data_IF_792372599329
#
_entry.id   IF_792372599329
#
_cell.length_a   1.000
_cell.length_b   1.000
_cell.length_c   1.000
_cell.angle_alpha   90.00
_cell.angle_beta   90.00
_cell.angle_gamma   90.00
#
_symmetry.space_group_name_H-M   'P 1'
#
loop_
_entity.id
_entity.type
_entity.pdbx_description
1 polymer ?
#
# COMPACT_ATOMS: atom_id res chain seq x y z
N UNK A 1 29.84 -12.99 -15.08
CA UNK A 1 28.99 -12.60 -15.53
C UNK A 1 27.95 -13.88 -15.22
N UNK A 2 27.87 -15.13 -16.31
CA UNK A 2 26.95 -16.01 -15.85
C UNK A 2 26.92 -16.91 -15.07
N UNK A 3 28.63 -17.32 -15.51
CA UNK A 3 28.49 -17.88 -13.48
C UNK A 3 28.10 -17.02 -11.78
N UNK A 4 28.90 -16.17 -12.03
CA UNK A 4 28.14 -15.33 -10.49
C UNK A 4 26.71 -14.73 -10.33
N UNK A 5 25.88 -14.61 -11.85
CA UNK A 5 24.22 -14.58 -11.88
C UNK A 5 23.90 -15.91 -11.16
N UNK A 6 24.12 -17.17 -11.44
CA UNK A 6 24.01 -18.23 -11.30
C UNK A 6 24.46 -18.56 -9.38
N UNK A 7 25.56 -18.04 -9.46
CA UNK A 7 26.22 -18.45 -7.79
C UNK A 7 24.69 -17.23 -7.00
N UNK A 8 24.95 -16.42 -7.33
CA UNK A 8 23.92 -15.61 -6.09
C UNK A 8 22.37 -15.95 -6.39
N UNK A 9 22.19 -17.08 -7.60
CA UNK A 9 20.53 -17.37 -7.64
C UNK A 9 20.37 -18.60 -6.68
N UNK A 10 21.66 -19.56 -6.35
CA UNK A 10 22.03 -20.60 -5.88
C UNK A 10 21.98 -20.37 -4.11
N UNK A 11 22.43 -19.05 -3.79
CA UNK A 11 22.73 -18.50 -2.99
C UNK A 11 21.26 -18.00 -2.47
N UNK A 12 20.49 -17.62 -2.89
CA UNK A 12 19.65 -17.02 -2.45
C UNK A 12 18.02 -18.75 -2.09
N UNK A 13 18.45 -19.66 -2.56
CA UNK A 13 17.82 -20.90 -2.58
C UNK A 13 18.24 -21.14 -1.16
N UNK A 14 17.46 -21.09 0.22
CA UNK A 14 18.44 -21.72 1.24
C UNK A 14 17.65 -22.75 1.85
N UNK A 15 16.35 -23.12 1.18
CA UNK A 15 14.92 -23.89 1.70
C UNK A 15 14.04 -24.40 0.55
N UNK A 16 14.03 -26.01 0.24
CA UNK A 16 12.75 -26.19 -0.47
C UNK A 16 11.98 -25.43 -1.13
N UNK A 17 11.71 -24.87 0.25
CA UNK A 17 10.12 -23.49 0.29
C UNK A 17 10.66 -22.35 -0.58
N UNK A 18 11.81 -22.30 -1.15
CA UNK A 18 12.21 -21.27 -1.91
C UNK A 18 11.85 -21.43 -3.23
N UNK A 19 12.08 -22.57 -3.72
CA UNK A 19 11.85 -23.45 -5.30
C UNK A 19 10.12 -22.51 -6.01
N UNK A 20 10.09 -22.43 -7.14
CA UNK A 20 9.15 -21.66 -7.80
C UNK A 20 7.98 -22.94 -7.47
N UNK A 21 7.03 -22.66 -7.41
CA UNK A 21 5.75 -23.55 -7.23
C UNK A 21 4.47 -23.19 -8.42
N UNK A 22 5.39 -21.83 -8.99
CA UNK A 22 4.42 -21.56 -10.11
C UNK A 22 4.89 -21.46 -11.30
N UNK A 23 4.33 -21.77 -12.77
CA UNK A 23 5.30 -21.73 -13.94
C UNK A 23 4.56 -20.68 -14.89
N UNK A 24 4.49 -19.87 -15.82
CA UNK A 24 4.11 -19.36 -16.87
C UNK A 24 4.17 -19.69 -18.13
N UNK A 25 3.42 -19.93 -18.55
CA UNK A 25 3.20 -20.64 -20.08
C UNK A 25 2.86 -19.36 -20.95
N UNK A 26 3.98 -19.29 -22.12
CA UNK A 26 3.80 -17.99 -22.96
C UNK A 26 3.21 -18.91 -24.47
N UNK A 27 3.03 -17.76 -25.33
CA UNK A 27 2.73 -18.38 -26.72
C UNK A 27 1.94 -19.04 -26.80
N UNK A 28 0.77 -19.05 -26.14
CA UNK A 28 -0.56 -19.65 -25.80
C UNK A 28 -1.69 -19.09 -27.04
N UNK A 29 -2.56 -20.07 -27.76
CA UNK A 29 -3.13 -19.37 -28.73
C UNK A 29 -4.19 -18.72 -28.36
N UNK A 30 -4.63 -17.81 -29.34
CA UNK A 30 -5.98 -16.43 -28.39
C UNK A 30 -7.40 -17.70 -28.46
N UNK A 31 -7.47 -19.22 -29.10
CA UNK A 31 -8.56 -19.52 -28.97
C UNK A 31 -8.67 -20.36 -27.40
N UNK A 32 -7.66 -20.77 -26.65
CA UNK A 32 -7.73 -20.94 -25.46
C UNK A 32 -8.13 -19.79 -24.71
N UNK A 33 -8.15 -18.90 -24.61
CA UNK A 33 -8.70 -17.41 -24.31
C UNK A 33 -10.41 -17.48 -24.72
N UNK A 34 -10.55 -17.57 -25.77
CA UNK A 34 -11.80 -17.57 -26.47
C UNK A 34 -13.30 -18.00 -26.45
N UNK A 35 -12.36 -19.44 -26.42
CA UNK A 35 -13.14 -20.92 -26.37
C UNK A 35 -12.89 -21.60 -25.25
N UNK A 36 -14.65 -21.61 -24.43
CA UNK A 36 -13.93 -22.56 -23.33
C UNK A 36 -13.32 -24.35 -23.48
N UNK A 37 -13.81 -24.73 -24.38
CA UNK A 37 -13.46 -26.02 -24.42
C UNK A 37 -12.31 -26.44 -24.62
N UNK A 38 -11.68 -25.13 -25.52
CA UNK A 38 -10.17 -25.63 -25.73
C UNK A 38 -9.69 -24.90 -24.82
N UNK A 39 -10.27 -23.94 -23.57
CA UNK A 39 -9.62 -23.73 -22.32
C UNK A 39 -9.66 -24.77 -21.41
N UNK A 40 -10.79 -25.58 -21.10
CA UNK A 40 -10.89 -27.14 -20.33
C UNK A 40 -10.07 -27.87 -21.12
N UNK A 41 -9.89 -28.17 -22.23
CA UNK A 41 -8.66 -29.08 -23.09
C UNK A 41 -7.74 -28.81 -22.25
N UNK A 42 -6.83 -27.45 -22.36
CA UNK A 42 -5.51 -26.94 -21.78
C UNK A 42 -6.00 -26.96 -20.43
N UNK A 43 -6.75 -26.61 -20.02
CA UNK A 43 -6.58 -26.86 -18.17
C UNK A 43 -6.37 -28.58 -17.82
N UNK A 44 -7.16 -29.41 -18.68
CA UNK A 44 -7.12 -30.61 -18.18
C UNK A 44 -5.58 -31.02 -18.55
N UNK A 45 -4.93 -30.61 -19.37
CA UNK A 45 -2.82 -31.07 -19.69
C UNK A 45 -2.68 -30.87 -18.48
N UNK A 46 -2.81 -30.08 -17.21
CA UNK A 46 -2.35 -29.83 -16.19
C UNK A 46 -2.80 -30.16 -15.09
N UNK A 47 -4.58 -30.67 -14.87
CA UNK A 47 -4.84 -31.43 -13.88
C UNK A 47 -4.51 -32.58 -13.67
N UNK A 48 -4.08 -33.32 -14.70
CA UNK A 48 -3.07 -34.56 -14.80
C UNK A 48 -1.98 -34.78 -14.17
N UNK A 49 -1.64 -33.61 -13.84
CA UNK A 49 -0.24 -33.41 -12.99
C UNK A 49 -0.43 -33.35 -11.36
N UNK A 50 -1.85 -31.94 -11.27
CA UNK A 50 -2.07 -31.90 -10.05
C UNK A 50 -3.31 -31.74 -9.90
N UNK A 51 -4.78 -32.07 -9.63
CA UNK A 51 -6.00 -31.81 -9.59
C UNK A 51 -6.31 -30.05 -9.51
N UNK A 52 -6.07 -30.00 -7.77
CA UNK A 52 -6.36 -28.54 -7.67
C UNK A 52 -5.41 -27.39 -7.96
N UNK A 53 -4.80 -27.58 -9.50
CA UNK A 53 -3.74 -26.07 -9.81
C UNK A 53 -4.81 -25.03 -10.44
N UNK A 54 -4.22 -23.97 -9.53
CA UNK A 54 -4.65 -22.55 -9.69
C UNK A 54 -4.24 -21.98 -11.36
N UNK A 55 -5.12 -21.67 -12.05
CA UNK A 55 -4.92 -20.85 -13.65
C UNK A 55 -5.32 -19.40 -13.64
N UNK A 56 -4.08 -18.26 -13.76
CA UNK A 56 -4.59 -17.51 -14.21
C UNK A 56 -4.10 -16.67 -15.88
N UNK A 57 -5.26 -16.77 -16.26
CA UNK A 57 -5.65 -16.53 -17.79
C UNK A 57 -5.41 -14.85 -17.81
N UNK A 58 -4.00 -14.95 -18.55
CA UNK A 58 -4.03 -13.59 -19.15
C UNK A 58 -3.51 -13.15 -20.46
N UNK A 59 -5.32 -12.74 -20.96
CA UNK A 59 -5.47 -12.84 -22.14
C UNK A 59 -4.81 -11.81 -23.01
N UNK A 60 -4.57 -10.62 -22.30
CA UNK A 60 -3.31 -9.44 -23.39
C UNK A 60 -2.49 -9.56 -23.75
N UNK A 61 -1.54 -10.68 -22.37
CA UNK A 61 -0.11 -11.12 -22.43
C UNK A 61 0.36 -11.99 -23.41
N UNK A 62 -0.90 -12.95 -23.68
CA UNK A 62 -1.22 -14.77 -24.62
C UNK A 62 -0.01 -15.68 -23.26
N UNK A 63 -0.46 -15.01 -22.31
CA UNK A 63 -0.24 -15.71 -21.04
C UNK A 63 -0.95 -16.28 -20.39
N UNK A 64 -0.23 -17.64 -19.72
CA UNK A 64 -1.63 -18.18 -18.42
C UNK A 64 -0.24 -18.82 -17.25
N UNK A 65 -0.57 -17.89 -15.79
CA UNK A 65 0.47 -18.47 -14.80
C UNK A 65 -0.38 -20.13 -14.41
N UNK A 66 0.25 -20.78 -13.92
CA UNK A 66 -0.44 -22.14 -13.19
C UNK A 66 0.36 -22.13 -11.85
N UNK A 67 -0.56 -21.80 -10.89
CA UNK A 67 0.23 -22.26 -9.79
C UNK A 67 0.15 -23.63 -8.80
N UNK A 68 0.78 -24.67 -8.58
CA UNK A 68 1.08 -25.41 -7.78
C UNK A 68 1.20 -25.47 -6.51
N UNK A 69 0.70 -26.82 -5.97
CA UNK A 69 1.08 -26.82 -4.04
C UNK A 69 2.33 -27.01 -3.91
N UNK A 70 2.81 -28.02 -4.81
CA UNK A 70 4.43 -28.59 -4.71
C UNK A 70 5.43 -27.95 -5.92
N UNK A 71 6.38 -27.09 -5.55
CA UNK A 71 7.62 -27.26 -6.51
C UNK A 71 8.24 -28.30 -7.55
N UNK A 72 7.72 -29.61 -6.68
CA UNK A 72 8.01 -30.63 -7.66
C UNK A 72 6.83 -30.32 -9.18
N UNK A 73 6.06 -30.68 -8.77
CA UNK A 73 4.53 -30.58 -9.57
C UNK A 73 4.98 -29.35 -10.76
N UNK A 74 5.52 -27.98 -10.02
CA UNK A 74 5.90 -27.35 -10.92
C UNK A 74 7.07 -27.63 -11.95
N UNK A 75 7.76 -28.01 -11.49
CA UNK A 75 9.06 -28.54 -12.43
C UNK A 75 9.22 -30.05 -13.41
N UNK A 76 7.90 -30.49 -13.08
CA UNK A 76 7.37 -31.71 -14.25
C UNK A 76 6.43 -30.70 -15.07
N UNK A 77 5.96 -30.02 -14.78
CA UNK A 77 4.32 -29.26 -15.79
C UNK A 77 5.53 -28.34 -16.69
N UNK A 78 6.28 -27.33 -16.15
CA UNK A 78 7.50 -27.14 -17.04
C UNK A 78 8.32 -27.70 -17.92
N UNK A 79 9.11 -28.87 -17.45
CA UNK A 79 9.57 -29.96 -18.37
C UNK A 79 8.68 -30.70 -19.81
N UNK A 80 7.35 -31.10 -19.24
CA UNK A 80 6.43 -31.45 -19.94
C UNK A 80 5.67 -30.67 -21.00
N UNK A 81 6.07 -29.15 -20.79
CA UNK A 81 5.19 -27.82 -21.41
C UNK A 81 6.74 -27.21 -22.24
N UNK A 82 7.74 -27.98 -22.37
CA UNK A 82 9.04 -27.57 -23.09
C UNK A 82 8.58 -28.08 -24.15
N UNK A 83 8.25 -29.54 -24.86
CA UNK A 83 8.05 -30.12 -25.84
C UNK A 83 6.76 -30.27 -26.04
N UNK A 84 5.45 -29.31 -25.70
CA UNK A 84 4.21 -29.56 -25.80
C UNK A 84 3.71 -28.83 -26.98
N UNK A 85 3.04 -28.85 -27.85
CA UNK A 85 2.49 -28.28 -29.02
C UNK A 85 1.23 -27.76 -28.64
N UNK A 86 0.15 -26.99 -29.10
CA UNK A 86 -1.03 -26.75 -28.09
C UNK A 86 -1.43 -25.85 -29.79
N UNK A 87 -2.88 -26.33 -30.53
CA UNK A 87 -2.79 -25.95 -31.73
C UNK A 87 -2.08 -25.49 -32.73
N UNK A 88 -1.11 -26.38 -33.27
CA UNK A 88 -0.18 -25.75 -33.86
C UNK A 88 1.00 -24.83 -33.18
N UNK A 89 0.83 -24.48 -32.12
CA UNK A 89 1.37 -23.41 -31.45
C UNK A 89 2.76 -23.99 -30.50
N UNK A 90 4.06 -24.02 -30.73
CA UNK A 90 5.35 -24.44 -29.59
C UNK A 90 5.02 -23.13 -28.27
N UNK A 91 4.74 -23.84 -27.29
CA UNK A 91 4.28 -23.33 -25.94
C UNK A 91 5.95 -23.31 -25.52
N UNK A 92 5.57 -22.34 -24.55
CA UNK A 92 7.18 -21.96 -23.76
C UNK A 92 6.89 -21.58 -22.20
N UNK A 93 7.80 -22.48 -21.49
CA UNK A 93 7.48 -22.18 -19.98
C UNK A 93 8.57 -21.61 -18.90
N UNK A 94 7.86 -20.51 -18.54
CA UNK A 94 9.32 -20.27 -17.56
C UNK A 94 8.60 -20.20 -16.33
N UNK A 95 9.70 -20.75 -15.29
CA UNK A 95 9.05 -20.51 -13.72
C UNK A 95 8.90 -18.78 -13.05
N UNK A 96 7.39 -18.57 -12.59
CA UNK A 96 7.13 -17.74 -11.79
C UNK A 96 7.99 -17.74 -10.83
N UNK A 97 8.51 -16.39 -11.06
CA UNK A 97 9.42 -15.52 -9.92
C UNK A 97 8.12 -14.90 -8.49
N UNK A 98 8.41 -15.96 -7.62
CA UNK A 98 7.62 -15.98 -5.99
C UNK A 98 8.30 -14.13 -5.63
N UNK A 99 7.00 -13.33 -5.72
CA UNK A 99 7.50 -11.64 -4.96
C UNK A 99 7.62 -12.15 -3.38
N UNK A 100 8.64 -11.94 -3.63
CA UNK A 100 8.82 -12.08 -2.30
C UNK A 100 9.08 -10.17 -1.83
N UNK A 101 8.31 -10.00 -1.05
CA UNK A 101 7.73 -8.32 -0.47
C UNK A 101 9.37 -8.72 0.53
N UNK A 102 10.31 -8.05 0.63
CA UNK A 102 11.70 -8.90 1.36
C UNK A 102 11.11 -8.17 2.68
N UNK A 103 11.25 -9.47 3.31
CA UNK A 103 11.63 -9.24 5.01
C UNK A 103 11.56 -7.78 6.02
N UNK A 104 10.75 -7.39 6.70
CA UNK A 104 10.19 -6.33 7.17
C UNK A 104 11.79 -5.90 8.00
N UNK A 105 12.61 -7.06 8.52
CA UNK A 105 13.70 -7.32 9.61
C UNK A 105 14.90 -6.28 9.20
N UNK A 106 15.53 -6.02 7.84
CA UNK A 106 16.67 -5.16 7.71
C UNK A 106 16.53 -4.40 6.54
N UNK A 107 15.95 -3.87 6.34
CA UNK A 107 16.18 -3.14 5.21
C UNK A 107 16.58 -1.62 5.13
N UNK A 108 16.34 -1.27 5.97
CA UNK A 108 16.07 0.80 6.27
C UNK A 108 14.76 1.00 5.89
N UNK A 109 13.42 0.26 5.73
CA UNK A 109 12.35 0.58 5.14
C UNK A 109 11.91 1.09 6.76
N UNK A 110 10.58 1.62 6.37
CA UNK A 110 9.71 2.36 7.59
C UNK A 110 9.05 0.20 8.19
N UNK A 111 9.23 0.37 9.28
CA UNK A 111 8.59 -1.53 10.18
C UNK A 111 6.72 -0.74 9.52
N UNK A 112 6.09 -1.92 9.99
CA UNK A 112 4.91 -2.22 10.08
C UNK A 112 4.71 -1.45 11.24
N UNK A 113 3.51 -0.32 11.55
CA UNK A 113 2.77 0.03 12.38
C UNK A 113 2.35 -1.06 13.89
N UNK A 114 2.98 -1.24 15.29
CA UNK A 114 2.37 -2.32 15.80
C UNK A 114 0.90 -1.94 15.73
N UNK A 115 0.42 -3.43 16.17
CA UNK A 115 -1.01 -4.09 16.04
C UNK A 115 -1.97 -2.61 16.78
N UNK A 116 -1.44 -2.50 18.03
CA UNK A 116 -2.03 -1.71 19.23
C UNK A 116 -2.45 -0.33 18.80
N UNK A 117 -1.57 0.16 17.42
CA UNK A 117 -1.97 1.79 16.96
C UNK A 117 -2.31 1.53 15.92
N UNK A 118 -3.10 0.38 15.30
CA UNK A 118 -3.83 0.49 14.02
C UNK A 118 -5.47 1.02 14.01
N UNK A 119 -5.72 1.07 15.18
CA UNK A 119 -7.39 2.24 15.10
C UNK A 119 -7.57 3.29 14.84
N UNK A 120 -5.97 3.98 15.00
CA UNK A 120 -6.33 5.29 14.49
C UNK A 120 -5.77 5.81 13.47
N UNK A 121 -5.59 5.02 12.01
CA UNK A 121 -5.58 5.15 10.79
C UNK A 121 -6.16 4.39 10.20
N UNK A 122 -7.17 5.37 9.45
CA UNK A 122 -7.89 4.99 8.49
C UNK A 122 -7.05 4.45 7.22
N UNK A 123 -7.89 3.30 6.75
CA UNK A 123 -9.12 2.80 6.94
C UNK A 123 -9.62 1.36 8.16
N UNK A 124 -10.71 1.39 8.64
CA UNK A 124 -11.19 1.22 9.66
C UNK A 124 -10.88 -0.26 10.10
N UNK A 125 -9.80 -0.56 11.16
CA UNK A 125 -9.55 -1.63 12.11
C UNK A 125 -10.54 -1.08 13.75
N UNK A 126 -11.54 -1.60 13.74
CA UNK A 126 -12.53 -1.39 14.07
C UNK A 126 -11.97 -1.67 15.82
N UNK A 127 -12.35 -1.29 16.61
CA UNK A 127 -11.81 -1.04 18.64
C UNK A 127 -12.27 -2.86 18.32
N UNK A 128 -10.99 -3.13 19.59
CA UNK A 128 -11.50 -4.80 20.24
C UNK A 128 -12.92 -4.94 20.98
N UNK A 129 -13.76 -5.85 20.91
CA UNK A 129 -14.63 -6.03 21.59
C UNK A 129 -14.16 -5.65 23.21
N UNK A 130 -14.97 -4.94 23.80
CA UNK A 130 -14.92 -4.77 25.22
C UNK A 130 -14.03 -2.78 25.03
N UNK A 131 -13.82 -2.18 24.12
CA UNK A 131 -13.18 -0.78 24.16
C UNK A 131 -14.62 -0.07 24.21
N UNK A 132 -14.00 0.65 25.19
CA UNK A 132 -14.99 1.61 26.19
C UNK A 132 -14.40 3.05 25.68
N UNK A 133 -14.53 4.35 25.16
CA UNK A 133 -14.37 5.25 25.56
C UNK A 133 -14.10 5.67 26.77
N UNK A 134 -13.01 5.83 27.28
CA UNK A 134 -12.74 6.26 28.39
C UNK A 134 -13.38 8.04 28.74
N UNK A 135 -14.14 8.34 29.97
CA UNK A 135 -14.39 9.68 30.01
C UNK A 135 -13.41 10.06 30.14
N UNK A 136 -12.75 11.46 29.60
CA UNK A 136 -11.09 12.41 29.47
C UNK A 136 -12.15 13.11 31.13
N UNK A 137 -10.97 13.12 32.15
CA UNK A 137 -11.18 14.02 32.91
C UNK A 137 -11.86 15.19 32.58
N UNK A 138 -13.02 15.64 33.74
CA UNK A 138 -13.24 17.33 33.14
C UNK A 138 -12.12 18.11 33.23
N UNK A 139 -12.38 18.90 32.25
CA UNK A 139 -11.28 20.00 32.00
C UNK A 139 -10.91 20.85 34.17
N UNK A 140 -9.45 20.68 34.08
CA UNK A 140 -9.38 20.85 35.82
C UNK A 140 -9.86 22.16 36.20
N UNK A 141 -11.02 22.44 36.26
CA UNK A 141 -11.50 24.16 36.18
C UNK A 141 -11.13 24.68 37.69
N UNK A 142 -10.19 24.40 38.07
CA UNK A 142 -9.92 24.96 39.41
C UNK A 142 -8.10 24.56 39.56
N UNK A 143 -7.02 24.82 38.71
CA UNK A 143 -6.09 24.64 38.23
C UNK A 143 -5.06 26.24 39.41
N UNK A 144 -4.81 25.59 40.35
CA UNK A 144 -4.24 26.94 41.36
C UNK A 144 -3.30 27.76 40.99
N UNK A 145 -2.32 27.09 40.25
CA UNK A 145 -1.28 27.71 39.93
C UNK A 145 -1.28 28.30 38.07
N UNK A 146 -2.78 28.05 37.59
CA UNK A 146 -3.20 28.63 36.74
C UNK A 146 -4.06 29.93 36.90
N UNK A 147 -4.81 29.52 38.13
CA UNK A 147 -5.48 30.92 38.82
C UNK A 147 -4.13 31.96 39.14
N UNK A 148 -3.67 31.40 40.22
CA UNK A 148 -2.31 32.54 40.59
C UNK A 148 -1.79 33.22 39.47
N UNK A 149 -1.26 32.83 38.25
CA UNK A 149 -0.43 33.12 37.53
C UNK A 149 -1.54 34.16 36.60
N UNK A 150 -3.25 33.80 36.36
CA UNK A 150 -4.00 34.62 36.29
C UNK A 150 -4.12 36.28 36.39
N UNK A 151 -4.40 35.76 37.88
CA UNK A 151 -4.37 36.94 38.82
C UNK A 151 -3.35 37.80 39.06
N UNK A 152 -2.05 36.89 39.01
CA UNK A 152 -0.81 37.97 38.60
C UNK A 152 -0.33 38.94 37.13
N UNK A 153 -1.42 38.71 36.68
CA UNK A 153 -1.56 38.98 34.88
C UNK A 153 -2.08 41.14 35.36
N UNK A 154 -1.02 41.41 34.85
CA UNK A 154 -1.24 42.94 34.66
C UNK A 154 -1.75 43.11 33.17
N UNK A 155 -2.57 44.20 32.71
CA UNK A 155 -2.98 44.29 31.37
C UNK A 155 -2.07 44.86 30.55
N UNK A 156 -0.88 45.34 30.89
CA UNK A 156 0.22 45.84 29.69
C UNK A 156 1.11 45.06 29.87
N UNK A 157 0.78 43.77 30.54
CA UNK A 157 2.35 42.84 30.77
C UNK A 157 2.51 41.61 29.39
N UNK A 158 3.41 41.86 27.64
CA UNK A 158 3.84 40.88 27.42
C UNK A 158 3.88 39.59 27.83
N UNK A 159 3.38 38.62 27.75
CA UNK A 159 4.08 37.51 28.63
C UNK A 159 4.71 36.34 27.73
N UNK A 160 5.42 35.65 27.95
CA UNK A 160 6.37 34.76 27.30
C UNK A 160 5.68 33.37 27.72
N UNK A 161 5.51 32.71 27.06
CA UNK A 161 4.53 31.31 27.40
C UNK A 161 5.83 30.44 26.94
N UNK A 162 6.50 30.59 26.09
CA UNK A 162 7.78 29.67 26.17
C UNK A 162 8.95 30.49 25.00
N UNK A 163 10.10 30.11 25.42
CA UNK A 163 10.94 30.60 25.58
C UNK A 163 12.12 30.58 24.15
N UNK A 164 11.54 29.27 22.99
CA UNK A 164 11.50 29.29 22.11
C UNK A 164 12.87 27.73 22.42
N UNK A 165 13.28 27.07 21.34
CA UNK A 165 14.50 26.59 21.59
C UNK A 165 15.21 26.38 19.82
N UNK A 166 16.04 25.48 19.54
CA UNK A 166 16.77 25.10 18.70
C UNK A 166 15.60 25.05 16.93
N UNK A 167 14.64 24.17 17.58
CA UNK A 167 13.91 23.58 16.90
C UNK A 167 12.34 24.09 17.01
N UNK A 168 12.45 25.16 17.71
CA UNK A 168 10.87 25.70 18.26
C UNK A 168 11.17 27.07 18.27
N UNK A 169 9.85 27.89 18.25
CA UNK A 169 9.86 29.30 17.83
C UNK A 169 9.14 29.93 19.80
N UNK A 170 9.71 30.88 19.47
CA UNK A 170 9.66 31.70 21.20
C UNK A 170 8.02 31.88 20.74
N UNK A 171 7.16 31.83 21.57
CA UNK A 171 5.67 31.88 21.79
C UNK A 171 5.51 33.02 23.26
N UNK A 172 5.13 34.27 22.58
CA UNK A 172 4.55 35.27 23.11
C UNK A 172 3.21 35.71 22.91
N UNK A 173 2.23 36.24 24.12
CA UNK A 173 0.72 37.08 23.90
C UNK A 173 1.24 38.01 24.37
N UNK A 174 0.38 38.97 23.46
CA UNK A 174 0.50 40.34 23.62
C UNK A 174 -1.06 40.57 24.17
N UNK A 175 -1.23 41.34 25.01
CA UNK A 175 -2.50 42.04 25.31
C UNK A 175 -2.91 42.85 24.34
N UNK A 176 -4.13 42.73 23.57
CA UNK A 176 -5.07 43.26 22.35
C UNK A 176 -4.89 44.67 23.18
N UNK A 177 -4.33 45.59 21.98
CA UNK A 177 -5.22 46.90 22.38
C UNK A 177 -6.25 46.96 22.36
N UNK A 178 -7.26 47.97 22.95
CA UNK A 178 -8.49 48.26 22.78
C UNK A 178 -8.48 48.87 21.47
N UNK A 179 -9.90 48.97 20.77
CA UNK A 179 -9.93 49.72 19.46
C UNK A 179 -9.98 50.83 19.13
N UNK A 180 -9.86 51.91 20.26
CA UNK A 180 -9.08 53.49 20.22
C UNK A 180 -7.89 53.83 19.51
N UNK A 181 -6.84 52.59 19.43
CA UNK A 181 -6.03 53.02 18.70
C UNK A 181 -5.40 52.23 17.32
N UNK A 182 -6.51 51.71 16.73
CA UNK A 182 -6.77 51.35 15.38
C UNK A 182 -6.67 52.30 13.94
N UNK A 183 -6.10 53.32 14.04
CA UNK A 183 -5.85 54.55 13.32
C UNK A 183 -4.89 54.35 12.37
N UNK A 184 -3.77 53.08 13.06
CA UNK A 184 -2.10 53.15 12.21
C UNK A 184 -1.87 51.79 11.66
N UNK A 185 -3.15 50.79 11.55
CA UNK A 185 -2.60 49.24 10.83
C UNK A 185 -3.33 49.26 9.47
N UNK A 186 -2.56 49.17 8.84
CA UNK A 186 -3.02 49.14 6.91
C UNK A 186 -3.82 47.90 6.91
N UNK A 187 -5.10 47.89 6.26
CA UNK A 187 -5.88 46.70 6.67
C UNK A 187 -5.25 45.39 5.64
N UNK A 188 -5.63 44.56 6.30
CA UNK A 188 -5.00 43.08 6.75
C UNK A 188 -6.06 42.59 5.14
N UNK A 189 -4.94 42.57 4.08
CA UNK A 189 -5.37 41.75 3.08
C UNK A 189 -6.17 40.72 2.96
N UNK A 190 -7.43 40.74 2.57
CA UNK A 190 -8.51 39.74 2.67
C UNK A 190 -7.65 38.84 2.05
N UNK A 191 -7.28 37.80 2.36
CA UNK A 191 -7.43 36.65 1.38
C UNK A 191 -8.07 36.12 0.62
N UNK A 192 -8.01 35.92 -0.93
CA UNK A 192 -8.90 36.00 -1.69
C UNK A 192 -9.35 34.28 -1.38
N UNK A 193 -10.73 33.66 -1.28
CA UNK A 193 -11.37 32.58 -0.91
C UNK A 193 -11.22 31.69 -2.26
N UNK A 194 -10.43 30.71 -1.63
CA UNK A 194 -9.72 29.85 -2.92
C UNK A 194 -11.30 28.94 -3.33
N UNK A 195 -11.31 28.79 -4.64
CA UNK A 195 -12.57 28.29 -5.15
C UNK A 195 -11.82 26.62 -4.80
N UNK A 196 -13.38 25.73 -4.43
CA UNK A 196 -13.24 23.97 -4.73
C UNK A 196 -12.80 23.57 -5.92
N UNK A 197 -11.54 22.64 -5.72
CA UNK A 197 -11.35 21.94 -7.41
C UNK A 197 -12.57 21.38 -7.73
N UNK A 198 -12.88 21.56 -9.16
CA UNK A 198 -14.29 20.90 -9.72
C UNK A 198 -13.79 18.84 -9.18
N UNK A 199 -14.78 18.74 -9.06
CA UNK A 199 -15.11 17.22 -8.87
C UNK A 199 -15.14 16.55 -10.68
N UNK A 200 -14.17 16.25 -10.57
CA UNK A 200 -13.56 15.55 -11.67
C UNK A 200 -14.49 14.07 -11.21
N UNK A 201 -15.12 13.50 -12.25
CA UNK A 201 -15.70 12.22 -12.51
C UNK A 201 -14.51 11.19 -12.85
N UNK A 202 -14.46 10.39 -12.23
CA UNK A 202 -13.85 9.11 -12.41
C UNK A 202 -13.81 8.24 -13.66
N UNK A 203 -13.41 8.76 -14.69
CA UNK A 203 -14.02 8.10 -16.12
C UNK A 203 -14.24 6.82 -15.77
N UNK A 204 -15.34 6.51 -16.03
CA UNK A 204 -15.78 5.34 -16.31
C UNK A 204 -15.27 4.87 -17.98
N UNK A 205 -14.50 3.84 -17.58
CA UNK A 205 -14.05 3.18 -18.98
C UNK A 205 -14.90 2.13 -19.31
N UNK A 206 -15.74 2.44 -20.23
CA UNK A 206 -16.28 1.88 -21.29
C UNK A 206 -16.85 2.44 -22.75
N UNK A 207 -15.92 1.92 -23.79
CA UNK A 207 -16.46 1.79 -24.91
C UNK A 207 -16.74 3.55 -25.43
N UNK A 208 -16.73 3.36 -27.13
CA UNK A 208 -16.07 2.77 -27.98
C UNK A 208 -15.95 3.33 -29.85
N UNK A 209 -15.15 3.22 -30.45
CA UNK A 209 -15.04 2.73 -31.85
C UNK A 209 -14.96 4.27 -32.13
N UNK A 210 -14.36 3.89 -33.91
CA UNK A 210 -14.05 4.94 -34.95
C UNK A 210 -13.18 6.24 -34.86
N UNK A 211 -12.04 6.36 -35.50
CA UNK A 211 -11.41 6.00 -37.01
C UNK A 211 -10.27 5.59 -37.34
#
# INVERSE_FOLDING_TARGET
MLSEVLEEKLNEIRNECDLPNAIIITNVPEEVFSNEDQKRNFSSLFTQIEEDAHFDFLKSFRRIRIIFSSPENATAAKLLTQHLSFNGALLKAFFAQRVRLRDASDDGLLKLPPLEKQFLISPPASPPVGWEQCHEMAPVVCNFDLMARLAAFTIDDNYEVFGGDVDKPKIVIHPAESAEDEAIIPPQASLPHTPRPPNTPRPSSDDEDSA
#
